data_IF_754912703240
#
_entry.id   IF_754912703240
#
_cell.length_a   1.000
_cell.length_b   1.000
_cell.length_c   1.000
_cell.angle_alpha   90.00
_cell.angle_beta   90.00
_cell.angle_gamma   90.00
#
_symmetry.space_group_name_H-M   'P 1'
#
loop_
_entity.id
_entity.type
_entity.pdbx_description
1 polymer ?
#
# COMPACT_ATOMS: atom_id res chain seq x y z
N UNK A 1 -0.50 12.55 -17.81
CA UNK A 1 -1.03 11.52 -16.84
C UNK A 1 -0.93 12.29 -15.35
N UNK A 2 -1.59 11.91 -14.08
CA UNK A 2 -1.29 12.37 -13.27
C UNK A 2 -0.88 11.82 -12.05
N UNK A 3 0.20 12.18 -11.59
CA UNK A 3 1.64 11.63 -10.72
C UNK A 3 0.53 11.31 -9.21
N UNK A 4 1.17 10.42 -8.68
CA UNK A 4 0.47 10.30 -6.70
C UNK A 4 1.89 9.82 -6.30
N UNK A 5 1.92 10.35 -5.05
CA UNK A 5 3.06 9.34 -4.25
C UNK A 5 2.71 8.69 -3.38
N UNK A 6 1.46 8.73 -3.17
CA UNK A 6 0.74 8.00 -1.84
C UNK A 6 -0.83 7.18 -2.57
N UNK A 7 -0.30 5.62 -2.50
CA UNK A 7 -2.01 4.94 -2.72
C UNK A 7 -2.13 4.25 -1.33
N UNK A 8 -3.53 4.77 -0.84
CA UNK A 8 -3.85 4.02 0.12
C UNK A 8 -5.23 3.40 -0.06
N UNK A 9 -5.55 1.94 -0.22
CA UNK A 9 -6.23 1.24 -0.31
C UNK A 9 -6.96 0.26 0.50
N UNK A 10 -7.98 0.83 0.97
CA UNK A 10 -9.25 0.45 1.72
C UNK A 10 -10.07 -0.40 1.47
N UNK A 11 -9.98 -1.89 2.38
CA UNK A 11 -10.65 -3.45 1.67
C UNK A 11 -10.91 -4.30 3.28
N UNK A 12 -12.19 -4.73 2.60
CA UNK A 12 -12.52 -5.75 3.68
C UNK A 12 -11.57 -7.36 3.49
N UNK A 13 -10.42 -7.04 2.98
CA UNK A 13 -9.61 -7.82 3.02
C UNK A 13 -10.01 -9.21 2.04
N UNK A 14 -10.87 -8.99 1.48
CA UNK A 14 -11.25 -10.01 0.21
C UNK A 14 -9.90 -9.41 -1.13
N UNK A 15 -9.25 -10.08 -1.18
CA UNK A 15 -7.95 -10.34 -2.00
C UNK A 15 -8.77 -10.67 -3.49
N UNK A 16 -9.41 -9.91 -3.84
CA UNK A 16 -9.41 -10.03 -5.51
C UNK A 16 -9.19 -9.24 -6.43
N UNK A 17 -7.41 -9.96 -6.58
CA UNK A 17 -6.66 -8.83 -7.38
C UNK A 17 -6.91 -8.78 -8.97
N UNK A 18 -8.02 -9.35 -9.58
CA UNK A 18 -8.50 -9.59 -11.10
C UNK A 18 -6.77 -10.33 -11.77
N UNK A 19 -6.49 -9.49 -12.44
CA UNK A 19 -5.58 -9.77 -13.64
C UNK A 19 -4.20 -9.42 -13.12
N UNK A 20 -4.01 -8.53 -12.19
CA UNK A 20 -2.77 -8.37 -11.59
C UNK A 20 -2.52 -7.90 -10.17
N UNK A 21 -1.90 -8.51 -9.19
CA UNK A 21 -1.36 -7.95 -8.02
C UNK A 21 -0.80 -6.74 -7.60
N UNK A 22 -1.66 -5.98 -6.60
CA UNK A 22 -1.41 -4.33 -6.18
C UNK A 22 -0.16 -4.22 -6.23
N UNK A 23 1.01 -5.59 -5.76
CA UNK A 23 2.66 -5.10 -6.14
C UNK A 23 3.29 -4.99 -7.06
N UNK A 24 2.67 -5.85 -7.96
CA UNK A 24 3.13 -5.48 -8.95
C UNK A 24 2.73 -4.58 -10.00
N UNK A 25 1.64 -4.22 -9.36
CA UNK A 25 0.80 -2.70 -10.35
C UNK A 25 1.31 -1.62 -10.03
N UNK A 26 2.36 -2.02 -8.39
CA UNK A 26 2.92 -0.84 -8.21
C UNK A 26 4.06 -0.47 -8.87
N UNK A 27 5.18 -1.23 -8.93
CA UNK A 27 6.03 -1.40 -9.60
C UNK A 27 6.20 -1.15 -11.17
N UNK A 28 5.18 -1.69 -11.72
CA UNK A 28 4.76 -0.99 -12.62
C UNK A 28 4.75 0.44 -12.86
N UNK A 29 3.66 1.38 -11.94
CA UNK A 29 3.55 2.59 -12.02
C UNK A 29 4.72 3.40 -12.01
N UNK A 30 5.73 2.45 -11.22
CA UNK A 30 7.02 3.68 -10.69
C UNK A 30 7.87 3.60 -11.67
N UNK A 31 7.47 2.26 -12.70
CA UNK A 31 8.25 2.70 -13.87
C UNK A 31 7.45 3.63 -14.87
N UNK A 32 6.39 3.03 -15.13
CA UNK A 32 5.64 3.81 -16.33
C UNK A 32 5.78 5.10 -16.21
N UNK A 33 5.51 5.32 -14.87
CA UNK A 33 5.26 7.30 -14.26
C UNK A 33 6.60 7.91 -13.96
N UNK A 34 7.72 7.53 -13.84
CA UNK A 34 9.01 7.65 -13.73
C UNK A 34 8.63 8.29 -11.83
N UNK A 35 7.68 7.93 -11.30
CA UNK A 35 7.52 7.71 -9.73
C UNK A 35 8.65 6.91 -8.63
N UNK A 36 9.68 6.89 -8.72
CA UNK A 36 10.17 5.63 -7.91
C UNK A 36 9.98 5.63 -6.67
N UNK A 37 9.56 7.13 -5.73
CA UNK A 37 8.82 6.68 -4.73
C UNK A 37 7.50 6.75 -4.26
N UNK A 38 7.13 5.94 -4.96
CA UNK A 38 5.32 5.58 -4.72
C UNK A 38 5.31 4.77 -4.06
N UNK A 39 4.46 5.21 -2.87
CA UNK A 39 3.95 3.95 -1.76
C UNK A 39 2.75 3.26 -2.31
N UNK A 40 2.30 2.24 -1.30
CA UNK A 40 1.36 1.65 -1.28
C UNK A 40 0.76 1.28 0.17
N UNK A 41 -0.20 1.65 0.54
CA UNK A 41 -0.67 1.40 1.62
C UNK A 41 -1.80 0.52 1.55
N UNK A 42 -1.88 -0.81 2.21
CA UNK A 42 -3.27 -1.34 2.31
C UNK A 42 -3.89 -2.07 4.06
N UNK A 43 -5.10 -1.12 3.97
CA UNK A 43 -5.61 -1.35 4.95
C UNK A 43 -6.95 -2.02 5.13
N UNK A 44 -6.75 -3.57 5.92
CA UNK A 44 -7.72 -4.23 6.08
C UNK A 44 -8.72 -3.87 7.10
N UNK A 45 -9.69 -3.91 6.59
CA UNK A 45 -10.62 -3.61 7.48
C UNK A 45 -11.07 -5.22 8.42
N UNK A 46 -11.38 -6.38 7.87
CA UNK A 46 -11.26 -7.35 8.87
C UNK A 46 -9.80 -8.55 9.28
N UNK A 47 -9.80 -8.70 10.31
CA UNK A 47 -8.28 -9.40 10.66
C UNK A 47 -8.47 -10.99 9.97
N UNK A 48 -7.93 -11.14 8.61
CA UNK A 48 -7.62 -12.08 8.16
C UNK A 48 -6.44 -12.03 8.14
N UNK A 49 -5.81 -13.32 7.71
CA UNK A 49 -4.24 -13.03 7.48
C UNK A 49 -4.45 -13.21 5.97
N UNK A 50 -3.68 -11.79 5.15
CA UNK A 50 -3.56 -11.30 4.01
C UNK A 50 -2.02 -10.69 4.13
N UNK A 51 -1.34 -10.46 2.98
CA UNK A 51 -0.19 -10.46 2.82
C UNK A 51 0.10 -9.39 0.88
N UNK A 52 -0.62 -7.84 1.46
CA UNK A 52 -0.97 -7.81 -0.26
C UNK A 52 0.15 -6.58 -0.53
N UNK A 53 0.87 -6.36 0.70
CA UNK A 53 2.16 -5.62 0.83
C UNK A 53 3.59 -6.93 0.25
N UNK A 54 4.36 -6.38 -0.75
CA UNK A 54 5.37 -7.24 -0.69
C UNK A 54 6.75 -6.93 0.61
N UNK A 55 6.53 -7.79 1.46
CA UNK A 55 7.50 -7.37 2.91
C UNK A 55 9.19 -7.23 2.45
N UNK A 56 9.78 -7.79 1.09
CA UNK A 56 10.75 -7.21 0.50
C UNK A 56 11.05 -5.48 0.14
N UNK A 57 9.60 -4.87 -0.01
CA UNK A 57 9.26 -3.52 -1.01
C UNK A 57 9.13 -2.48 0.48
N UNK A 58 10.33 -1.93 0.94
CA UNK A 58 10.00 -0.66 2.06
C UNK A 58 8.95 0.60 1.54
N UNK A 59 8.59 0.63 0.13
CA UNK A 59 7.16 1.36 -0.11
C UNK A 59 6.01 0.61 -0.33
N UNK A 60 5.94 -0.74 0.68
CA UNK A 60 4.47 -1.08 1.11
C UNK A 60 4.37 -1.01 2.14
N UNK A 61 2.83 -1.22 2.45
CA UNK A 61 2.85 -1.57 4.03
C UNK A 61 0.85 -1.82 4.17
N UNK A 62 1.10 -3.11 4.96
CA UNK A 62 -0.03 -3.36 5.13
C UNK A 62 -0.55 -3.11 6.84
N UNK A 63 -1.49 -2.92 6.74
CA UNK A 63 -2.35 -2.24 8.16
C UNK A 63 -3.51 -2.51 8.32
N UNK A 64 -3.78 -3.46 9.44
CA UNK A 64 -5.10 -4.15 9.94
C UNK A 64 -5.74 -3.36 11.25
N UNK A 65 -7.20 -2.97 10.88
CA UNK A 65 -7.87 -2.48 11.38
C UNK A 65 -8.11 -1.26 11.34
N UNK A 66 -9.15 -0.34 11.85
CA UNK A 66 -9.16 1.06 12.26
C UNK A 66 -9.12 1.44 13.38
N UNK A 67 -7.97 1.12 14.20
CA UNK A 67 -6.84 2.24 15.24
C UNK A 67 -6.75 3.20 15.20
N UNK A 68 -6.70 4.34 15.89
CA UNK A 68 -6.47 5.84 16.25
C UNK A 68 -4.62 6.04 16.00
N UNK A 69 -4.43 4.97 16.06
CA UNK A 69 -2.75 5.11 15.71
C UNK A 69 -2.59 5.41 14.06
N UNK A 70 -3.71 4.68 13.43
CA UNK A 70 -3.48 4.39 11.98
C UNK A 70 -2.53 5.44 11.04
N UNK A 71 -3.74 6.63 11.16
CA UNK A 71 -2.99 8.15 10.74
C UNK A 71 -1.74 8.28 10.89
N UNK A 72 -1.25 8.66 11.92
CA UNK A 72 0.14 8.38 12.52
C UNK A 72 1.01 7.91 12.07
N UNK A 73 1.17 6.34 11.51
CA UNK A 73 1.50 4.94 11.19
C UNK A 73 1.85 5.97 10.10
N UNK A 74 0.24 5.92 9.06
CA UNK A 74 0.64 6.47 7.47
C UNK A 74 1.65 7.59 7.26
N UNK A 75 1.50 8.50 8.59
CA UNK A 75 2.28 9.69 8.30
C UNK A 75 3.63 9.33 8.41
N UNK A 76 4.09 8.60 9.61
CA UNK A 76 5.47 8.19 9.35
C UNK A 76 5.69 7.80 8.23
N UNK A 77 5.23 6.44 8.16
CA UNK A 77 5.86 5.42 6.53
C UNK A 77 5.54 6.43 5.39
N UNK A 78 4.76 7.29 5.32
CA UNK A 78 5.34 8.12 4.35
C UNK A 78 6.39 8.91 4.24
N UNK A 79 6.70 9.49 5.11
CA UNK A 79 7.58 10.27 5.35
C UNK A 79 9.45 9.86 5.36
N UNK A 80 9.44 8.11 5.33
CA UNK A 80 10.38 7.20 5.21
C UNK A 80 10.81 6.83 6.96
N UNK A 81 10.02 6.96 8.02
CA UNK A 81 10.54 7.32 9.24
C UNK A 81 10.96 5.99 9.60
N UNK A 82 9.60 4.86 9.04
CA UNK A 82 9.14 3.58 9.25
C UNK A 82 9.42 2.49 7.92
#
# INVERSE_FOLDING_TARGET
>A
KKTFDVFIVITDSETYFGDIHPSEALKKYRTMMDVKDARLIVMGMVANEFTIADPTDPGMLDVVGFDAAVPQIIHDFVLGRI
#
